data_IF_727966621703
#
_entry.id   IF_727966621703
#
_cell.length_a   1.000
_cell.length_b   1.000
_cell.length_c   1.000
_cell.angle_alpha   90.00
_cell.angle_beta   90.00
_cell.angle_gamma   90.00
#
_symmetry.space_group_name_H-M   'P 1'
#
loop_
_entity.id
_entity.type
_entity.pdbx_description
1 polymer ?
#
# COMPACT_ATOMS: atom_id res chain seq x y z
N UNK A 1 12.74 -13.92 3.25
CA UNK A 1 11.40 -14.96 3.41
C UNK A 1 12.13 -16.21 2.79
N UNK A 2 12.22 -17.45 3.55
CA UNK A 2 12.61 -18.59 3.43
C UNK A 2 12.28 -19.22 2.28
N UNK A 3 10.85 -19.10 1.85
CA UNK A 3 10.25 -19.44 0.47
C UNK A 3 9.78 -18.62 -0.61
N UNK A 4 10.52 -18.71 -2.14
CA UNK A 4 10.03 -17.83 -2.79
C UNK A 4 8.41 -17.60 -3.54
N UNK A 5 7.43 -18.38 -3.05
CA UNK A 5 6.15 -19.16 -2.94
C UNK A 5 5.83 -18.30 -2.59
N UNK A 6 5.70 -17.82 -1.19
CA UNK A 6 5.69 -16.99 0.28
C UNK A 6 6.01 -15.27 -0.07
N UNK A 7 6.86 -15.44 -1.06
CA UNK A 7 7.15 -13.79 -1.94
C UNK A 7 6.14 -13.62 -2.71
N UNK A 8 6.41 -14.08 -3.34
CA UNK A 8 5.09 -13.80 -4.59
C UNK A 8 3.73 -14.14 -4.40
N UNK A 9 3.22 -14.80 -3.21
CA UNK A 9 1.56 -14.39 -2.73
C UNK A 9 2.05 -13.22 -2.27
N UNK A 10 2.46 -13.11 -1.08
CA UNK A 10 2.76 -12.13 -0.36
C UNK A 10 2.59 -10.54 -1.21
N UNK A 11 3.44 -10.86 -2.24
CA UNK A 11 4.03 -9.74 -3.20
C UNK A 11 2.26 -8.90 -4.47
N UNK A 12 1.70 -10.17 -4.31
CA UNK A 12 0.40 -10.57 -5.42
C UNK A 12 -0.76 -10.02 -4.67
N UNK A 13 -0.42 -10.62 -3.50
CA UNK A 13 -1.94 -10.02 -2.34
C UNK A 13 -1.75 -8.83 -1.96
N UNK A 14 -0.46 -8.00 -1.91
CA UNK A 14 -0.60 -6.80 -1.69
C UNK A 14 -0.97 -5.52 -2.39
N UNK A 15 -0.30 -6.42 -3.99
CA UNK A 15 -0.87 -4.96 -4.98
C UNK A 15 -2.41 -5.31 -5.36
N UNK A 16 -2.88 -6.50 -5.04
CA UNK A 16 -4.46 -6.31 -5.00
C UNK A 16 -5.20 -5.78 -4.04
N UNK A 17 -4.48 -5.77 -2.54
CA UNK A 17 -5.35 -4.95 -1.24
C UNK A 17 -4.91 -3.67 -2.14
N UNK A 18 -3.82 -3.23 -2.25
CA UNK A 18 -4.14 -1.60 -2.70
C UNK A 18 -4.65 -1.42 -3.74
N UNK A 19 -5.19 -2.14 -5.48
CA UNK A 19 -6.02 -1.64 -5.90
C UNK A 19 -7.66 -1.66 -5.45
N UNK A 20 -7.34 -2.52 -4.38
CA UNK A 20 -9.02 -2.40 -4.07
C UNK A 20 -9.22 -1.36 -2.69
N UNK A 21 -7.84 -0.98 -2.62
CA UNK A 21 -7.89 0.19 -1.17
C UNK A 21 -8.34 1.52 -2.48
N UNK A 22 -7.70 1.76 -3.42
CA UNK A 22 -8.25 2.66 -4.45
C UNK A 22 -8.98 2.82 -4.79
N UNK A 23 -10.34 1.68 -4.98
CA UNK A 23 -11.52 1.88 -5.40
C UNK A 23 -12.34 1.74 -4.43
N UNK A 24 -12.14 1.44 -2.64
CA UNK A 24 -12.71 1.53 -1.86
C UNK A 24 -13.20 3.02 -0.94
N UNK A 25 -14.40 3.22 -0.61
CA UNK A 25 -14.87 4.37 -0.71
C UNK A 25 -14.21 4.75 1.25
N UNK A 26 -13.97 3.54 2.07
CA UNK A 26 -13.11 3.71 3.06
C UNK A 26 -12.28 2.38 3.46
N UNK A 27 -11.33 2.48 4.00
CA UNK A 27 -10.10 1.34 4.37
C UNK A 27 -9.85 1.41 5.92
N UNK A 28 -9.85 0.42 6.73
CA UNK A 28 -10.19 0.08 8.12
C UNK A 28 -9.24 -0.81 8.09
N UNK A 29 -7.78 -0.78 9.20
CA UNK A 29 -7.22 -1.59 9.39
C UNK A 29 -6.93 -1.86 10.88
N UNK A 30 -7.73 -3.48 11.09
CA UNK A 30 -8.04 -4.05 11.72
C UNK A 30 -7.02 -5.02 12.77
N UNK A 31 -6.86 -4.23 14.05
CA UNK A 31 -5.93 -5.29 14.73
C UNK A 31 -6.16 -4.83 16.35
N UNK A 32 -5.41 -6.24 17.01
CA UNK A 32 -6.09 -6.37 18.52
C UNK A 32 -7.69 -6.31 19.06
N UNK A 33 -8.34 -6.41 18.12
CA UNK A 33 -9.36 -6.47 18.36
C UNK A 33 -10.11 -4.75 17.69
N UNK A 34 -9.55 -4.09 17.65
CA UNK A 34 -9.78 -2.01 17.13
C UNK A 34 -9.99 -1.99 15.80
N UNK A 35 -10.87 -1.48 15.10
CA UNK A 35 -10.89 -0.93 13.58
C UNK A 35 -10.24 0.44 13.48
N UNK A 36 -9.22 0.67 13.31
CA UNK A 36 -8.95 2.01 12.45
C UNK A 36 -9.14 2.56 11.37
N UNK A 37 -9.89 3.75 11.49
CA UNK A 37 -10.24 4.11 10.18
C UNK A 37 -8.72 4.69 9.21
N UNK A 38 -8.16 4.24 8.29
CA UNK A 38 -7.04 4.79 7.62
C UNK A 38 -7.93 6.37 6.40
N UNK A 39 -8.63 5.68 5.81
CA UNK A 39 -9.18 7.21 4.88
C UNK A 39 -9.39 8.83 5.53
N UNK A 40 -9.46 8.41 6.89
CA UNK A 40 -9.54 9.54 7.98
C UNK A 40 -8.04 10.21 8.59
N UNK A 41 -7.60 8.85 8.77
CA UNK A 41 -6.25 9.00 9.26
C UNK A 41 -4.85 9.58 8.38
N UNK A 42 -5.19 9.13 7.34
CA UNK A 42 -4.21 9.05 6.13
C UNK A 42 -3.82 9.69 4.88
N UNK A 43 -2.84 10.24 4.25
CA UNK A 43 -3.45 10.54 2.47
C UNK A 43 -3.04 9.01 1.82
N UNK A 44 -4.23 9.10 0.54
CA UNK A 44 -3.87 7.99 0.13
C UNK A 44 -2.29 8.39 -1.10
N UNK A 45 -1.93 7.34 -0.87
CA UNK A 45 -0.72 7.73 -1.69
C UNK A 45 -1.06 7.40 -3.54
N UNK A 46 -1.01 8.56 -3.90
CA UNK A 46 -1.43 8.27 -5.08
C UNK A 46 -0.33 7.71 -5.99
N UNK A 47 -0.85 6.89 -7.29
CA UNK A 47 0.31 6.45 -7.02
C UNK A 47 1.08 7.33 -8.41
N UNK A 48 1.65 8.64 -8.05
CA UNK A 48 2.76 9.53 -9.34
C UNK A 48 3.67 9.18 -9.37
N UNK A 49 3.94 8.31 -10.16
CA UNK A 49 5.65 7.83 -10.76
C UNK A 49 6.52 8.83 -9.84
N UNK A 50 7.42 7.34 -9.38
CA UNK A 50 8.69 8.21 -8.85
C UNK A 50 9.79 8.58 -9.91
N UNK A 51 9.19 9.90 -10.99
CA UNK A 51 10.14 10.52 -11.78
C UNK A 51 10.27 12.22 -10.79
N UNK A 52 11.08 12.27 -9.90
CA UNK A 52 11.26 13.40 -9.41
C UNK A 52 12.32 12.28 -7.77
N UNK A 53 13.76 12.13 -8.51
CA UNK A 53 14.75 13.05 -8.12
C UNK A 53 16.24 12.62 -8.85
N UNK A 54 16.15 11.90 -9.78
CA UNK A 54 17.58 12.33 -10.65
C UNK A 54 17.91 13.63 -10.76
N UNK A 55 18.66 14.31 -9.75
CA UNK A 55 19.08 15.59 -9.46
C UNK A 55 20.77 15.09 -9.84
N UNK A 56 21.18 16.24 -11.23
CA UNK A 56 22.65 16.02 -11.44
C UNK A 56 23.27 17.15 -10.43
N UNK A 57 23.86 16.42 -8.81
CA UNK A 57 24.68 17.23 -8.30
C UNK A 57 25.99 18.16 -9.52
N UNK A 58 26.09 19.35 -9.18
CA UNK A 58 27.06 20.18 -10.09
C UNK A 58 28.38 20.15 -10.68
#
# INVERSE_FOLDING_TARGET
PAYESGRIFRDRLGNLSRRIGEIATDVYLVTGGCALNLSTLGTRLKLSLALRSCHPSP
#
